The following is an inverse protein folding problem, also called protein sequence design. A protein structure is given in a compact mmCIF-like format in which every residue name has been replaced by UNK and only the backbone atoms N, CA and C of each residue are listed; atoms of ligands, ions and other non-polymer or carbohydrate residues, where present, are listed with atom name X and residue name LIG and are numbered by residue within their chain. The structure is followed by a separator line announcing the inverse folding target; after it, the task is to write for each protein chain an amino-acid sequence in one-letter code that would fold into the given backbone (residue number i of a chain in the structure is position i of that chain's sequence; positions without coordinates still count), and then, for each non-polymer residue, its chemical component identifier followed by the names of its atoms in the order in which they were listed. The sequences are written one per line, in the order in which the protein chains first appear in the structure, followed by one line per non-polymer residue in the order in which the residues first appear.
data_IF_957793557040
#
_entry.id   IF_957793557040
#
_cell.length_a   1.000
_cell.length_b   1.000
_cell.length_c   1.000
_cell.angle_alpha   90.00
_cell.angle_beta   90.00
_cell.angle_gamma   90.00
#
_symmetry.space_group_name_H-M   'P 1'
#
loop_
_entity.id
_entity.type
_entity.pdbx_description
1 polymer ?
#
# COMPACT_ATOMS: atom_id res chain seq x y z
N UNK A 1 19.74 -5.48 8.30
CA UNK A 1 19.18 -4.41 8.47
C UNK A 1 18.11 -4.81 7.27
N UNK A 2 18.55 -5.31 5.92
CA UNK A 2 17.83 -5.38 4.95
C UNK A 2 16.13 -5.80 5.42
N UNK A 3 16.13 -7.22 6.13
CA UNK A 3 14.34 -7.50 6.78
C UNK A 3 14.10 -6.95 7.20
N UNK A 4 14.13 -5.55 7.90
CA UNK A 4 12.98 -4.59 8.40
C UNK A 4 12.68 -3.71 7.85
N UNK A 5 13.38 -3.50 7.08
CA UNK A 5 13.08 -2.37 5.80
C UNK A 5 11.87 -3.08 4.98
N UNK A 6 12.25 -4.36 4.53
CA UNK A 6 11.14 -4.67 3.44
C UNK A 6 10.02 -5.44 4.17
N UNK A 7 9.91 -5.29 5.16
CA UNK A 7 8.92 -5.61 6.03
C UNK A 7 7.94 -4.05 6.13
N UNK A 8 8.92 -3.19 6.96
CA UNK A 8 8.60 -2.05 6.86
C UNK A 8 7.55 -1.74 5.53
N UNK A 9 8.27 -1.99 4.53
CA UNK A 9 7.94 -1.59 3.08
C UNK A 9 6.28 -1.95 3.01
N UNK A 10 6.17 -3.40 3.57
CA UNK A 10 4.79 -4.14 3.65
C UNK A 10 4.16 -3.79 4.10
N UNK A 11 4.29 -3.56 5.64
CA UNK A 11 2.97 -2.84 6.52
C UNK A 11 3.20 -1.64 5.57
N UNK A 12 3.65 -0.30 5.27
CA UNK A 12 3.01 0.81 4.58
C UNK A 12 2.31 0.70 3.64
N UNK A 13 2.53 -0.45 2.55
CA UNK A 13 1.85 -0.85 2.01
C UNK A 13 0.24 -1.55 2.19
N UNK A 14 0.35 -2.35 3.56
CA UNK A 14 -1.01 -2.77 3.58
C UNK A 14 -1.60 -1.64 4.24
N UNK A 15 -1.36 -0.96 4.91
CA UNK A 15 -1.85 0.66 5.29
C UNK A 15 -2.52 1.68 4.51
N UNK A 16 -1.98 1.89 3.49
CA UNK A 16 -2.45 2.36 2.25
C UNK A 16 -3.36 1.72 1.64
N UNK A 17 -3.13 0.38 1.26
CA UNK A 17 -4.52 -0.17 0.61
C UNK A 17 -5.79 -0.15 1.67
N UNK A 18 -5.26 -0.25 2.54
CA UNK A 18 -6.93 -0.44 3.19
C UNK A 18 -7.31 1.38 3.95
N UNK A 19 -6.36 1.61 3.39
CA UNK A 19 -7.02 3.50 3.67
C UNK A 19 -7.72 4.15 2.29
N UNK A 20 -7.37 3.52 1.19
CA UNK A 20 -7.44 4.16 0.37
C UNK A 20 -8.80 3.45 -0.09
N UNK A 21 -8.72 1.92 0.38
CA UNK A 21 -9.80 1.48 -0.15
C UNK A 21 -11.13 1.44 0.94
N UNK A 22 -10.75 1.95 1.96
CA UNK A 22 -11.95 2.51 2.75
C UNK A 22 -12.30 4.05 1.90
N UNK A 23 -11.75 4.60 1.59
CA UNK A 23 -11.98 6.08 1.37
C UNK A 23 -12.51 5.77 -0.09
N UNK A 24 -12.25 4.88 -1.00
CA UNK A 24 -13.01 4.57 -1.85
C UNK A 24 -14.63 3.77 -1.56
N UNK A 25 -15.04 3.36 -0.70
CA UNK A 25 -15.93 2.04 -0.40
C UNK A 25 -17.02 3.13 0.62
N UNK A 26 -16.20 3.89 1.77
CA UNK A 26 -17.00 4.71 2.43
C UNK A 26 -16.57 6.46 2.24
N UNK A 27 -15.81 6.88 1.42
CA UNK A 27 -15.16 8.25 1.53
C UNK A 27 -15.05 8.40 2.99
N UNK A 28 -14.19 7.84 3.29
CA UNK A 28 -13.61 8.14 4.57
C UNK A 28 -11.97 7.60 4.35
N UNK A 29 -10.70 8.57 4.50
CA UNK A 29 -10.84 9.72 5.18
C UNK A 29 -11.05 11.10 4.65
N UNK A 30 -11.02 10.92 3.26
CA UNK A 30 -10.55 12.05 2.15
C UNK A 30 -12.02 12.14 1.33
N UNK A 31 -13.65 11.68 1.96
CA UNK A 31 -14.38 12.75 1.21
C UNK A 31 -14.61 12.15 0.07
N UNK A 32 -13.97 10.87 -0.76
CA UNK A 32 -14.05 10.64 -2.19
C UNK A 32 -13.51 11.67 -3.12
N UNK A 33 -12.29 12.67 -2.52
CA UNK A 33 -11.86 13.59 -3.38
C UNK A 33 -11.45 13.67 -4.80
N UNK A 34 -10.86 12.26 -4.81
CA UNK A 34 -10.78 11.85 -6.25
C UNK A 34 -10.61 10.16 -6.50
N UNK A 35 -11.78 9.71 -7.50
CA UNK A 35 -11.25 7.93 -7.63
C UNK A 35 -10.14 8.11 -8.02
N UNK A 36 -9.61 8.85 -8.97
CA UNK A 36 -8.21 8.25 -9.97
C UNK A 36 -7.21 8.30 -8.93
N UNK A 37 -7.03 9.43 -7.90
CA UNK A 37 -6.38 9.48 -6.65
C UNK A 37 -6.28 8.07 -5.68
N UNK A 38 -7.40 7.77 -5.66
CA UNK A 38 -7.66 6.23 -4.86
C UNK A 38 -7.36 5.37 -5.44
N UNK A 39 -7.73 4.78 -7.01
CA UNK A 39 -7.33 3.50 -7.67
C UNK A 39 -5.70 3.88 -7.53
N UNK A 40 -5.17 5.27 -7.92
CA UNK A 40 -3.61 5.76 -8.61
C UNK A 40 -2.65 4.79 -7.60
N UNK A 41 -3.45 4.85 -6.07
CA UNK A 41 -2.11 4.92 -5.10
C UNK A 41 -2.52 3.57 -4.77
N UNK A 42 -4.08 2.87 -4.52
CA UNK A 42 -4.23 1.45 -4.44
C UNK A 42 -3.03 0.47 -5.41
N UNK A 43 -3.24 1.06 -6.66
CA UNK A 43 -2.50 0.11 -7.47
C UNK A 43 -0.70 0.36 -7.32
N UNK A 44 -0.28 1.66 -6.68
CA UNK A 44 1.06 1.76 -6.39
C UNK A 44 1.58 1.17 -5.46
N UNK A 45 0.34 1.44 -4.38
CA UNK A 45 0.68 0.45 -3.16
C UNK A 45 0.64 -1.39 -3.33
N UNK A 46 -0.29 -1.94 -4.29
CA UNK A 46 -0.14 -2.92 -4.28
C UNK A 46 1.45 -3.46 -4.98
N UNK A 47 2.07 -2.44 -5.98
CA UNK A 47 3.50 -2.64 -6.77
C UNK A 47 4.64 -2.67 -5.29
N UNK A 48 4.20 -1.81 -4.27
CA UNK A 48 5.05 -1.34 -3.32
C UNK A 48 5.08 -2.76 -2.11
N UNK A 49 3.98 -3.17 -1.87
CA UNK A 49 4.02 -4.30 -1.34
C UNK A 49 4.34 -5.72 -1.85
N UNK A 50 4.30 -5.97 -3.27
CA UNK A 50 4.89 -7.04 -4.16
C UNK A 50 6.09 -7.44 -4.04
N UNK A 51 6.91 -5.75 -4.23
CA UNK A 51 8.29 -5.55 -4.20
C UNK A 51 8.88 -5.79 -3.16
N UNK A 52 7.97 -5.51 -1.73
CA UNK A 52 8.90 -5.08 -0.61
C UNK A 52 8.83 -6.98 -0.54
N UNK A 53 7.79 -7.80 -0.81
CA UNK A 53 8.02 -9.08 -0.46
C UNK A 53 8.69 -9.71 -0.94
N UNK A 54 8.81 -9.26 -2.56
CA UNK A 54 9.98 -10.19 -3.42
C UNK A 54 11.38 -9.91 -3.00
N UNK A 55 11.57 -8.47 -2.85
CA UNK A 55 12.82 -8.17 -1.89
C UNK A 55 13.32 -8.99 -0.58
N UNK A 56 11.93 -8.83 0.19
CA UNK A 56 12.42 -10.16 1.93
C UNK A 56 12.38 -11.88 0.94
N UNK A 57 11.54 -11.98 0.35
CA UNK A 57 12.21 -13.37 -0.03
C UNK A 57 13.58 -13.80 -0.59
N UNK A 58 13.97 -12.43 -1.30
CA UNK A 58 15.46 -12.70 -1.40
C UNK A 58 16.49 -12.58 -0.56
N UNK A 59 15.99 -11.42 0.50
CA UNK A 59 17.06 -11.83 1.62
C UNK A 59 16.81 -12.68 2.57
N UNK A 60 15.86 -13.71 2.50
CA UNK A 60 15.60 -14.46 3.65
C UNK A 60 16.57 -15.72 3.45
#
# INVERSE_FOLDING_TARGET
MSKALTIFGMVVAGLLVLTFAADLAAGIPFEGASMAMDVGIIVAAGILGYLSWDAFRQAR
#
